data_IF_165468513995
#
_entry.id   IF_165468513995
#
_cell.length_a   1.000
_cell.length_b   1.000
_cell.length_c   1.000
_cell.angle_alpha   90.00
_cell.angle_beta   90.00
_cell.angle_gamma   90.00
#
_symmetry.space_group_name_H-M   'P 1'
#
loop_
_entity.id
_entity.type
_entity.pdbx_description
1 polymer ?
#
# COMPACT_ATOMS: atom_id res chain seq x y z
N UNK A 1 20.57 1.43 -14.11
CA UNK A 1 20.74 2.74 -14.14
C UNK A 1 19.31 3.10 -15.30
N UNK A 2 19.61 2.54 -16.17
CA UNK A 2 18.52 2.56 -17.67
C UNK A 2 17.15 3.07 -17.19
N UNK A 3 16.29 1.78 -16.35
CA UNK A 3 14.96 1.73 -16.38
C UNK A 3 15.03 3.22 -15.15
N UNK A 4 16.12 3.16 -14.01
CA UNK A 4 15.51 4.35 -13.05
C UNK A 4 15.50 5.71 -14.12
N UNK A 5 16.06 5.55 -15.35
CA UNK A 5 16.52 7.19 -15.72
C UNK A 5 15.77 7.58 -16.41
N UNK A 6 14.73 5.92 -17.45
CA UNK A 6 13.53 6.52 -18.27
C UNK A 6 12.32 6.58 -16.93
N UNK A 7 12.31 6.14 -15.78
CA UNK A 7 10.87 6.42 -14.64
C UNK A 7 10.90 7.78 -14.82
N UNK A 8 12.63 8.31 -14.08
CA UNK A 8 12.85 9.70 -13.62
C UNK A 8 12.47 10.33 -14.98
N UNK A 9 12.42 10.33 -16.16
CA UNK A 9 12.72 11.09 -17.54
C UNK A 9 13.76 11.82 -17.30
N UNK A 10 14.89 11.53 -16.88
CA UNK A 10 16.26 11.81 -16.81
C UNK A 10 17.22 11.11 -17.18
N UNK A 11 18.14 11.59 -18.23
CA UNK A 11 19.53 10.75 -18.51
C UNK A 11 20.33 10.54 -17.31
N UNK A 12 20.28 11.53 -16.35
CA UNK A 12 21.41 11.52 -15.36
C UNK A 12 20.99 11.35 -13.76
N UNK A 13 19.38 11.15 -13.65
CA UNK A 13 18.77 10.42 -12.29
C UNK A 13 19.69 9.51 -11.19
N UNK A 14 19.95 8.49 -12.23
CA UNK A 14 20.43 7.45 -11.20
C UNK A 14 21.88 7.88 -10.94
N UNK A 15 23.15 8.06 -11.73
CA UNK A 15 24.30 9.21 -11.34
C UNK A 15 23.89 9.92 -10.32
N UNK A 16 23.19 11.13 -10.05
CA UNK A 16 22.83 12.17 -9.46
C UNK A 16 22.48 11.24 -7.89
N UNK A 17 21.81 10.35 -7.80
CA UNK A 17 21.15 9.83 -6.34
C UNK A 17 22.54 9.05 -5.80
N UNK A 18 23.49 8.20 -6.92
CA UNK A 18 24.49 7.65 -7.06
C UNK A 18 25.65 8.44 -6.50
N UNK A 19 25.97 9.66 -6.54
CA UNK A 19 26.46 10.43 -5.76
C UNK A 19 26.22 11.28 -4.57
N UNK A 20 25.17 11.44 -4.40
CA UNK A 20 24.69 11.54 -2.80
C UNK A 20 24.66 10.07 -1.86
N UNK A 21 25.22 9.20 -2.07
CA UNK A 21 25.01 7.71 -1.32
C UNK A 21 26.47 8.02 -0.03
N UNK A 22 27.11 8.33 -0.61
CA UNK A 22 28.26 8.14 0.24
C UNK A 22 28.54 9.52 1.48
N UNK A 23 27.63 10.46 0.98
CA UNK A 23 27.18 11.82 2.48
C UNK A 23 26.05 10.91 3.28
N UNK A 24 25.43 10.28 2.40
CA UNK A 24 23.86 9.77 3.47
C UNK A 24 24.70 8.47 4.01
N UNK A 25 25.43 7.55 3.73
CA UNK A 25 26.38 6.76 4.30
C UNK A 25 26.79 7.28 5.87
N UNK A 26 27.60 8.50 5.19
CA UNK A 26 28.21 9.16 6.45
C UNK A 26 27.22 9.50 7.91
N UNK A 27 26.23 9.70 7.53
CA UNK A 27 25.41 10.72 8.33
C UNK A 27 25.21 9.23 9.32
N UNK A 28 25.01 8.29 9.40
CA UNK A 28 24.76 7.57 10.05
C UNK A 28 23.50 7.01 10.03
N UNK A 29 22.16 7.91 9.18
CA UNK A 29 20.93 7.48 9.45
C UNK A 29 20.69 6.34 8.58
N UNK A 30 20.19 5.24 8.86
CA UNK A 30 19.52 4.10 8.25
C UNK A 30 18.30 5.21 7.46
N UNK A 31 18.68 4.05 5.70
CA UNK A 31 18.15 4.18 4.88
C UNK A 31 17.64 2.95 3.81
N UNK A 32 16.48 3.26 3.42
CA UNK A 32 16.48 2.31 2.44
C UNK A 32 15.98 3.10 0.49
N UNK A 33 15.85 1.64 -0.20
CA UNK A 33 15.06 2.17 -1.28
C UNK A 33 13.85 1.69 -1.71
N UNK A 34 13.39 2.58 -2.45
CA UNK A 34 11.90 2.42 -2.76
C UNK A 34 11.94 1.54 -4.52
N UNK A 35 11.91 0.75 -4.95
CA UNK A 35 11.71 0.35 -6.51
C UNK A 35 10.46 0.38 -6.87
N UNK A 36 10.21 0.65 -8.24
CA UNK A 36 8.68 0.92 -8.73
C UNK A 36 9.05 -0.25 -9.39
N UNK A 37 8.33 -1.18 -9.31
CA UNK A 37 7.99 -2.27 -10.25
C UNK A 37 7.32 -1.87 -11.38
N UNK A 38 7.78 -2.44 -12.97
CA UNK A 38 6.67 -1.84 -13.94
C UNK A 38 6.68 -3.39 -15.07
N UNK A 39 6.04 -3.35 -16.20
CA UNK A 39 6.27 -4.42 -16.89
C UNK A 39 7.42 -4.71 -17.50
N UNK A 40 8.37 -4.01 -17.72
CA UNK A 40 9.75 -3.89 -18.20
C UNK A 40 10.93 -4.05 -16.97
N UNK A 41 10.87 -4.60 -15.53
CA UNK A 41 11.70 -4.48 -15.08
C UNK A 41 11.61 -5.06 -13.81
N UNK A 42 11.14 -6.56 -13.74
CA UNK A 42 11.01 -7.30 -13.11
C UNK A 42 12.58 -8.16 -12.73
N UNK A 43 13.25 -8.24 -14.21
CA UNK A 43 14.13 -8.89 -14.31
C UNK A 43 15.60 -8.51 -13.67
N UNK A 44 14.96 -6.78 -13.17
CA UNK A 44 15.94 -6.50 -12.39
C UNK A 44 16.31 -6.11 -10.73
N UNK A 45 15.39 -7.09 -10.27
CA UNK A 45 15.25 -7.03 -8.87
C UNK A 45 16.61 -7.43 -8.19
N UNK A 46 17.10 -8.77 -8.74
CA UNK A 46 18.67 -9.27 -7.93
C UNK A 46 19.50 -8.42 -8.41
N UNK A 47 19.29 -7.45 -8.91
CA UNK A 47 20.56 -6.21 -8.94
C UNK A 47 20.57 -5.19 -8.67
N UNK A 48 18.74 -5.12 -8.16
CA UNK A 48 18.43 -3.98 -7.35
C UNK A 48 18.88 -4.05 -5.56
N UNK A 49 18.60 -5.66 -5.36
CA UNK A 49 18.89 -6.06 -4.01
C UNK A 49 20.39 -6.37 -3.94
N UNK A 50 21.29 -6.41 -4.80
CA UNK A 50 22.48 -6.45 -4.94
C UNK A 50 23.38 -4.79 -4.38
N UNK A 51 22.58 -4.29 -5.34
CA UNK A 51 23.33 -2.94 -5.35
C UNK A 51 22.53 -2.42 -3.93
N UNK A 52 21.35 -2.50 -3.33
CA UNK A 52 20.89 -2.19 -2.47
C UNK A 52 22.07 -2.42 -0.75
N UNK A 53 22.49 -3.85 -1.14
CA UNK A 53 23.25 -4.51 0.29
C UNK A 53 24.82 -3.66 0.12
N UNK A 54 24.84 -3.34 -1.40
CA UNK A 54 26.36 -2.85 -1.28
C UNK A 54 26.67 -1.06 -0.96
N UNK A 55 25.34 -0.30 -1.36
CA UNK A 55 25.29 0.79 -0.73
C UNK A 55 24.85 0.79 0.78
N UNK A 56 24.81 -0.28 1.48
CA UNK A 56 24.40 -0.56 3.02
C UNK A 56 23.28 -0.02 3.35
N UNK A 57 22.04 -0.07 2.52
CA UNK A 57 20.68 0.46 2.73
C UNK A 57 20.21 -1.26 3.44
N UNK A 58 19.23 -0.23 4.46
CA UNK A 58 18.47 -1.43 5.86
C UNK A 58 17.06 -2.11 4.63
N UNK A 59 16.57 -1.48 3.92
CA UNK A 59 14.83 -1.73 2.93
C UNK A 59 15.43 -1.56 2.15
N UNK A 60 14.11 -2.62 0.94
CA UNK A 60 14.38 -2.58 0.00
C UNK A 60 12.78 -2.69 0.03
N UNK A 61 11.56 -1.47 -0.52
CA UNK A 61 10.67 -1.47 -1.14
C UNK A 61 10.61 -1.91 -2.17
N UNK A 62 9.65 -2.68 -2.70
CA UNK A 62 9.04 -3.08 -3.97
C UNK A 62 7.44 -2.62 -4.13
N UNK A 63 7.42 -1.90 -4.61
CA UNK A 63 6.06 -1.21 -5.14
C UNK A 63 5.42 -0.91 -6.76
N UNK A 64 4.51 -1.49 -7.20
CA UNK A 64 3.92 -1.51 -8.13
C UNK A 64 3.84 -0.50 -9.08
N UNK A 65 3.84 0.01 -10.04
CA UNK A 65 3.21 0.87 -10.47
C UNK A 65 2.15 1.25 -10.98
N UNK A 66 1.78 2.45 -10.33
CA UNK A 66 -0.04 2.65 -9.70
C UNK A 66 -0.94 3.51 -11.49
N UNK A 67 -1.70 3.35 -11.38
CA UNK A 67 -2.36 3.97 -12.67
C UNK A 67 -2.71 5.50 -11.88
N UNK A 68 -1.75 6.17 -11.58
CA UNK A 68 -2.48 7.08 -10.68
C UNK A 68 -1.07 8.51 -11.14
N UNK A 69 -1.74 9.89 -10.99
CA UNK A 69 -1.00 11.44 -11.23
C UNK A 69 -0.37 11.09 -13.26
N UNK A 70 1.25 11.74 -12.75
CA UNK A 70 1.70 11.94 -14.18
C UNK A 70 1.89 10.70 -14.71
N UNK A 71 2.27 9.39 -13.89
CA UNK A 71 2.40 8.05 -14.69
C UNK A 71 1.19 7.59 -15.55
N UNK A 72 -0.21 7.62 -14.75
CA UNK A 72 -1.37 7.53 -16.30
C UNK A 72 -0.76 8.12 -17.84
N UNK A 73 -0.51 9.08 -18.01
CA UNK A 73 0.12 10.13 -19.43
C UNK A 73 1.14 9.54 -19.66
N UNK A 74 2.67 9.77 -18.70
CA UNK A 74 3.38 8.47 -19.64
C UNK A 74 3.71 7.25 -19.01
N UNK A 75 3.32 6.34 -18.74
CA UNK A 75 3.73 4.71 -18.36
C UNK A 75 2.83 3.81 -18.24
N UNK A 76 1.70 4.63 -19.23
CA UNK A 76 0.72 3.30 -19.76
C UNK A 76 0.75 2.22 -19.59
N UNK A 77 1.47 2.25 -20.80
CA UNK A 77 1.64 0.72 -21.26
C UNK A 77 2.78 0.16 -20.43
N UNK A 78 3.73 0.51 -19.17
CA UNK A 78 4.17 -0.27 -18.26
C UNK A 78 3.71 -0.59 -17.23
N UNK A 79 2.52 -0.92 -16.86
CA UNK A 79 2.02 -1.44 -15.26
C UNK A 79 2.14 -2.90 -15.41
N UNK A 80 2.81 -3.33 -14.34
CA UNK A 80 2.73 -5.13 -14.28
C UNK A 80 1.38 -5.40 -14.47
N UNK A 81 1.33 -6.54 -14.96
CA UNK A 81 0.20 -7.60 -14.84
C UNK A 81 0.28 -8.62 -13.73
N UNK A 82 -0.47 -9.44 -14.03
CA UNK A 82 -0.50 -10.59 -12.99
C UNK A 82 0.80 -11.31 -13.18
N UNK A 83 1.09 -11.61 -14.46
CA UNK A 83 2.23 -12.73 -14.28
C UNK A 83 3.85 -11.67 -13.55
N UNK A 84 3.81 -10.74 -14.12
CA UNK A 84 5.18 -9.61 -13.26
C UNK A 84 4.70 -9.71 -11.86
N UNK A 85 3.51 -8.88 -11.42
CA UNK A 85 3.05 -9.53 -10.42
C UNK A 85 3.84 -10.92 -9.32
N UNK A 86 3.32 -11.64 -9.85
CA UNK A 86 4.04 -12.80 -9.37
C UNK A 86 5.12 -13.35 -9.65
N UNK A 87 5.78 -13.21 -10.42
CA UNK A 87 7.31 -13.17 -10.74
C UNK A 87 7.76 -12.23 -9.85
N UNK A 88 7.59 -11.10 -9.44
CA UNK A 88 7.94 -10.19 -8.31
C UNK A 88 7.51 -10.52 -6.88
N UNK A 89 6.61 -11.07 -6.82
CA UNK A 89 6.32 -11.96 -5.70
C UNK A 89 7.15 -13.20 -5.41
N UNK A 90 7.30 -14.13 -6.00
CA UNK A 90 8.55 -14.93 -6.11
C UNK A 90 9.81 -14.83 -5.88
N UNK A 91 10.47 -13.48 -6.50
CA UNK A 91 11.44 -13.24 -6.37
C UNK A 91 11.62 -12.49 -5.33
N UNK A 92 11.28 -11.41 -4.69
CA UNK A 92 10.95 -11.09 -3.30
C UNK A 92 11.24 -12.28 -1.64
N UNK A 93 10.66 -12.98 -2.24
CA UNK A 93 10.92 -14.13 -1.49
C UNK A 93 12.26 -14.60 -1.43
N UNK A 94 12.94 -14.84 -2.71
CA UNK A 94 14.12 -15.35 -2.87
C UNK A 94 15.01 -14.59 -2.29
N UNK A 95 14.73 -13.20 -2.34
CA UNK A 95 16.13 -12.20 -2.10
C UNK A 95 15.55 -11.93 -0.52
N UNK A 96 14.52 -12.25 0.19
CA UNK A 96 14.36 -12.15 1.55
C UNK A 96 15.38 -13.50 2.54
N UNK A 97 15.13 -14.59 1.63
CA UNK A 97 15.77 -16.10 1.66
C UNK A 97 17.69 -15.39 1.63
N UNK A 98 18.29 -14.99 0.39
CA UNK A 98 19.43 -14.74 0.20
C UNK A 98 20.49 -13.57 0.74
N UNK A 99 19.44 -12.51 1.70
CA UNK A 99 20.10 -11.32 2.51
C UNK A 99 19.54 -11.20 3.94
N UNK A 100 18.96 -12.32 4.21
CA UNK A 100 18.50 -12.80 5.87
C UNK A 100 19.13 -11.91 6.62
N UNK A 101 19.14 -11.12 7.42
CA UNK A 101 19.77 -10.08 8.63
C UNK A 101 20.52 -9.32 7.37
N UNK A 102 20.66 -9.19 6.21
CA UNK A 102 21.67 -8.12 5.96
C UNK A 102 20.08 -6.46 5.23
N UNK A 103 19.49 -7.61 4.56
CA UNK A 103 18.02 -6.41 3.83
C UNK A 103 16.96 -7.10 3.96
N UNK A 104 16.03 -5.56 4.58
CA UNK A 104 14.56 -5.89 4.98
C UNK A 104 13.99 -5.56 3.43
N UNK A 105 13.25 -6.66 2.82
CA UNK A 105 12.76 -6.89 1.90
C UNK A 105 11.39 -6.37 1.61
N UNK A 106 10.42 -5.51 1.37
CA UNK A 106 8.80 -5.18 1.29
C UNK A 106 8.60 -5.25 0.48
N UNK A 107 7.23 -5.89 0.01
CA UNK A 107 6.32 -5.66 -1.59
C UNK A 107 4.89 -5.23 -0.95
N UNK A 108 4.59 -4.38 -1.66
CA UNK A 108 3.49 -3.93 -1.64
C UNK A 108 2.32 -4.85 -2.62
N UNK A 109 2.17 -6.23 -2.29
CA UNK A 109 1.66 -6.76 -3.70
C UNK A 109 0.87 -8.19 -1.63
N UNK A 110 0.10 -8.25 -2.31
CA UNK A 110 -0.86 -9.89 -1.35
C UNK A 110 -0.95 -11.08 -1.96
N UNK A 111 -0.53 -11.98 -1.95
CA UNK A 111 -1.17 -13.06 -2.43
C UNK A 111 -2.14 -13.68 -1.08
N UNK A 112 -3.30 -14.00 -2.18
CA UNK A 112 -4.28 -14.97 -2.01
C UNK A 112 -4.36 -15.58 -0.61
N UNK A 113 -3.39 -16.74 -1.26
CA UNK A 113 -2.80 -17.89 -0.03
C UNK A 113 -2.61 -17.21 1.66
N UNK A 114 -1.48 -16.15 1.19
CA UNK A 114 -1.30 -15.52 2.78
C UNK A 114 -2.64 -14.52 3.31
N UNK A 115 -3.13 -14.19 2.28
CA UNK A 115 -4.52 -13.12 2.77
C UNK A 115 -5.40 -14.37 3.54
N UNK A 116 -5.52 -15.50 3.46
CA UNK A 116 -6.52 -16.16 3.93
C UNK A 116 -6.05 -16.70 5.42
N UNK A 117 -4.13 -16.99 5.05
CA UNK A 117 -3.80 -17.35 6.42
C UNK A 117 -3.22 -16.61 7.72
N UNK A 118 -3.49 -15.15 7.03
CA UNK A 118 -3.25 -13.88 7.84
C UNK A 118 -4.48 -12.76 7.28
N UNK A 119 -5.53 -12.82 7.48
CA UNK A 119 -6.77 -11.85 7.55
C UNK A 119 -6.64 -10.69 8.05
N UNK A 120 -5.86 -10.56 8.91
CA UNK A 120 -5.86 -8.98 10.02
C UNK A 120 -4.49 -8.24 9.32
N UNK A 121 -3.92 -8.89 8.19
CA UNK A 121 -2.64 -7.95 7.61
C UNK A 121 -3.52 -6.93 6.51
N UNK A 122 -4.75 -7.25 5.96
CA UNK A 122 -5.61 -6.89 5.27
C UNK A 122 -6.82 -6.47 5.88
N UNK A 123 -6.54 -5.36 7.20
CA UNK A 123 -7.51 -4.83 7.81
C UNK A 123 -9.24 -5.37 8.05
N UNK A 124 -8.63 -6.70 7.42
CA UNK A 124 -10.28 -7.76 7.96
C UNK A 124 -10.69 -7.93 9.88
N UNK A 125 -9.83 -6.81 10.95
CA UNK A 125 -10.49 -6.94 11.93
C UNK A 125 -11.65 -7.07 12.34
N UNK A 126 -12.06 -8.14 12.95
CA UNK A 126 -13.29 -7.44 13.89
C UNK A 126 -12.79 -6.57 14.94
N UNK A 127 -13.42 -4.85 14.81
CA UNK A 127 -12.66 -4.30 15.54
C UNK A 127 -13.29 -4.52 17.28
N UNK A 128 -12.33 -5.20 18.28
CA UNK A 128 -11.86 -5.18 19.39
C UNK A 128 -10.65 -3.80 19.33
N UNK A 129 -11.04 -2.62 19.61
CA UNK A 129 -11.05 -1.61 20.10
C UNK A 129 -10.48 -1.69 21.26
N UNK A 130 -10.65 -2.53 22.00
CA UNK A 130 -10.78 -2.76 23.28
C UNK A 130 -8.79 -3.15 23.21
N UNK A 131 -7.96 -2.93 23.59
CA UNK A 131 -6.48 -2.67 23.39
C UNK A 131 -5.61 -1.48 22.34
N UNK A 132 -6.20 -1.05 21.48
CA UNK A 132 -5.44 -0.24 20.58
C UNK A 132 -5.50 1.39 21.62
N UNK A 133 -3.78 1.41 21.12
CA UNK A 133 -3.20 1.82 22.49
C UNK A 133 -2.70 3.18 21.31
N UNK A 134 -2.42 3.20 20.09
CA UNK A 134 -2.58 3.96 19.32
C UNK A 134 -2.99 4.03 17.76
N UNK A 135 -3.13 4.83 17.18
CA UNK A 135 -3.66 5.45 15.90
C UNK A 135 -3.02 3.97 14.94
N UNK A 136 -1.93 3.48 14.59
CA UNK A 136 -1.29 2.73 14.18
C UNK A 136 -1.88 1.38 14.36
N UNK A 137 -2.98 1.17 15.65
CA UNK A 137 -2.65 -0.12 16.03
C UNK A 137 -4.27 -0.20 15.13
N UNK A 138 -4.97 0.97 14.91
CA UNK A 138 -6.24 1.39 13.91
C UNK A 138 -6.26 0.70 12.47
N UNK A 139 -4.71 1.75 12.11
CA UNK A 139 -4.82 1.58 10.56
C UNK A 139 -3.06 1.97 10.54
N UNK A 140 -2.94 1.34 9.47
CA UNK A 140 -1.36 1.85 8.77
C UNK A 140 -1.85 1.21 7.43
N UNK A 141 -0.75 1.82 6.46
CA UNK A 141 -0.38 3.26 7.08
C UNK A 141 -1.58 4.51 6.72
N UNK A 142 -0.72 5.67 7.47
CA UNK A 142 -1.94 6.43 7.41
C UNK A 142 -1.27 7.81 7.03
N UNK A 143 -1.39 8.69 5.88
CA UNK A 143 -1.08 9.33 5.04
C UNK A 143 -1.01 11.00 5.25
N UNK A 144 -0.14 12.03 5.63
CA UNK A 144 -0.79 12.96 5.60
C UNK A 144 -0.15 13.71 4.53
N UNK A 145 -1.20 14.55 3.67
CA UNK A 145 -0.28 14.87 2.80
C UNK A 145 -0.15 16.44 3.03
N UNK A 146 0.31 16.88 1.83
CA UNK A 146 1.46 18.81 1.89
C UNK A 146 -0.23 19.43 2.32
N UNK A 147 -1.17 19.14 1.74
CA UNK A 147 -2.39 20.19 2.22
C UNK A 147 -2.75 20.10 3.81
N UNK A 148 -2.39 19.14 4.22
CA UNK A 148 -2.70 18.87 6.02
C UNK A 148 -4.01 17.87 6.11
N UNK A 149 -4.19 17.34 4.42
CA UNK A 149 -5.52 16.37 4.55
C UNK A 149 -4.85 15.03 5.03
N UNK A 150 -5.48 14.20 5.88
CA UNK A 150 -5.46 12.82 6.72
C UNK A 150 -6.28 12.21 5.55
N UNK A 151 -5.58 10.81 4.99
CA UNK A 151 -6.27 9.73 4.47
C UNK A 151 -5.75 8.65 4.95
N UNK A 152 -6.93 7.61 4.69
CA UNK A 152 -5.87 6.37 5.00
C UNK A 152 -5.50 5.29 3.69
N UNK A 153 -4.69 4.69 4.03
CA UNK A 153 -3.92 3.53 2.89
C UNK A 153 -3.00 4.18 2.20
N UNK A 154 -3.37 5.17 1.49
CA UNK A 154 -2.37 5.56 0.36
C UNK A 154 -2.98 7.22 0.41
N UNK A 155 -2.04 7.79 -0.08
CA UNK A 155 -1.94 9.33 -0.86
C UNK A 155 -3.16 9.58 -1.84
N UNK A 156 -3.63 10.40 -1.89
CA UNK A 156 -4.72 10.84 -3.11
C UNK A 156 -5.90 9.76 -2.66
N UNK A 157 -6.33 9.08 -1.68
CA UNK A 157 -7.36 8.45 -0.98
C UNK A 157 -8.65 9.13 -1.25
N UNK A 158 -10.03 8.52 -1.94
CA UNK A 158 -11.01 9.61 -1.85
C UNK A 158 -11.56 10.12 -0.65
N UNK A 159 -11.97 11.57 -0.87
CA UNK A 159 -11.75 12.65 0.39
C UNK A 159 -12.86 11.99 0.99
N UNK A 160 -14.31 11.67 0.48
CA UNK A 160 -15.07 11.13 1.70
C UNK A 160 -14.78 10.38 2.61
N UNK A 161 -13.60 9.59 2.47
CA UNK A 161 -12.94 8.63 3.42
C UNK A 161 -11.53 9.43 4.57
N UNK A 162 -11.22 10.70 4.49
CA UNK A 162 -10.88 11.47 4.91
C UNK A 162 -10.65 11.76 6.11
N UNK A 163 -9.63 11.69 7.05
CA UNK A 163 -10.01 11.81 8.65
C UNK A 163 -10.35 13.62 8.86
N UNK A 164 -10.03 14.15 7.80
CA UNK A 164 -9.74 15.58 7.40
C UNK A 164 -8.79 16.46 7.67
N UNK A 165 -8.71 17.66 8.35
CA UNK A 165 -7.07 18.59 7.83
C UNK A 165 -6.14 18.54 9.57
N UNK A 166 -5.20 18.43 9.61
CA UNK A 166 -4.62 18.78 11.02
C UNK A 166 -4.17 20.38 11.03
N UNK A 167 -4.46 20.76 10.37
CA UNK A 167 -4.18 22.32 9.77
C UNK A 167 -5.31 22.82 10.90
N UNK A 168 -6.58 22.29 10.83
CA UNK A 168 -7.61 22.99 11.13
C UNK A 168 -8.05 22.20 13.09
N UNK A 169 -7.75 21.27 12.99
CA UNK A 169 -7.81 19.70 14.07
C UNK A 169 -6.74 19.05 14.50
N UNK A 170 -6.59 19.01 15.60
CA UNK A 170 -5.69 18.10 16.44
C UNK A 170 -5.38 16.53 15.38
N UNK A 171 -5.21 15.69 15.54
CA UNK A 171 -4.73 14.22 14.99
C UNK A 171 -5.32 13.29 15.82
N UNK A 172 -5.29 13.44 16.72
CA UNK A 172 -6.30 12.87 18.14
C UNK A 172 -7.79 12.86 18.20
N UNK A 173 -8.07 14.50 18.10
CA UNK A 173 -9.62 14.68 17.98
C UNK A 173 -9.83 14.21 16.29
N UNK A 174 -9.16 14.49 15.03
CA UNK A 174 -9.50 14.11 14.24
C UNK A 174 -9.69 12.59 13.76
N UNK A 175 -8.90 11.56 14.49
CA UNK A 175 -8.74 9.74 14.80
C UNK A 175 -10.16 9.74 15.56
N UNK A 176 -10.47 10.55 16.61
CA UNK A 176 -11.81 9.92 17.41
C UNK A 176 -13.27 10.17 16.83
N UNK A 177 -12.96 10.92 16.48
CA UNK A 177 -14.31 11.38 15.52
C UNK A 177 -14.67 10.45 14.09
N UNK A 178 -13.21 10.03 13.48
CA UNK A 178 -13.57 9.09 12.51
C UNK A 178 -12.89 7.86 13.08
N UNK A 179 -13.45 7.45 14.07
CA UNK A 179 -13.03 6.36 14.66
C UNK A 179 -14.90 5.87 15.39
N UNK A 180 -15.41 7.09 15.76
CA UNK A 180 -16.83 6.78 15.97
C UNK A 180 -17.75 6.94 14.59
N UNK A 181 -17.32 7.81 13.57
CA UNK A 181 -17.92 7.76 12.58
C UNK A 181 -17.88 7.06 11.34
N UNK A 182 -16.67 7.04 10.63
CA UNK A 182 -16.40 6.22 9.33
C UNK A 182 -15.78 4.84 9.37
N UNK A 183 -15.30 4.47 10.72
CA UNK A 183 -14.30 3.10 10.54
C UNK A 183 -15.22 1.97 10.72
N UNK A 184 -16.45 2.16 11.03
CA UNK A 184 -17.32 0.58 10.94
C UNK A 184 -17.67 0.37 9.53
N UNK A 185 -17.34 1.57 8.80
CA UNK A 185 -18.03 1.78 7.59
C UNK A 185 -16.84 1.11 6.32
N UNK A 186 -15.56 1.82 6.83
CA UNK A 186 -14.65 1.67 6.45
C UNK A 186 -14.16 -0.16 6.37
N UNK A 187 -14.17 -0.65 7.83
CA UNK A 187 -14.19 -2.23 7.98
C UNK A 187 -14.75 -2.73 6.88
N UNK A 188 -16.24 -2.64 6.75
CA UNK A 188 -16.78 -3.08 6.03
C UNK A 188 -16.49 -2.63 4.57
N UNK A 189 -16.12 -2.07 4.06
CA UNK A 189 -15.32 -1.95 2.41
C UNK A 189 -14.08 -2.90 2.77
N UNK A 190 -13.02 -2.83 3.69
CA UNK A 190 -12.10 -3.66 3.37
C UNK A 190 -12.75 -4.87 3.45
N UNK A 191 -13.60 -6.06 4.39
CA UNK A 191 -14.09 -6.79 4.31
C UNK A 191 -14.42 -6.85 2.61
N UNK A 192 -15.49 -6.53 2.14
CA UNK A 192 -15.89 -6.49 0.61
C UNK A 192 -14.68 -6.74 -0.13
N UNK A 193 -13.43 -6.23 -0.48
CA UNK A 193 -12.78 -5.96 -0.88
C UNK A 193 -11.59 -7.48 -0.91
N UNK A 194 -11.67 -7.50 0.20
CA UNK A 194 -11.10 -8.96 0.86
C UNK A 194 -12.05 -10.34 -0.03
N UNK A 195 -13.09 -10.07 0.27
CA UNK A 195 -13.78 -11.43 -0.01
C UNK A 195 -14.15 -11.48 -1.32
N UNK A 196 -14.26 -10.06 -2.57
CA UNK A 196 -13.79 -10.43 -3.63
C UNK A 196 -12.63 -11.37 -4.58
N UNK A 197 -11.62 -10.33 -3.36
CA UNK A 197 -10.10 -10.81 -3.57
C UNK A 197 -10.02 -12.30 -3.19
N UNK A 198 -10.69 -12.99 -2.63
CA UNK A 198 -10.37 -14.65 -1.94
C UNK A 198 -11.46 -15.42 -2.76
N UNK A 199 -12.39 -14.42 -3.48
CA UNK A 199 -13.35 -15.43 -4.91
C UNK A 199 -12.66 -15.21 -5.99
N UNK A 200 -11.74 -14.57 -6.33
CA UNK A 200 -10.94 -14.60 -7.36
C UNK A 200 -10.10 -15.47 -7.78
N UNK A 201 -9.91 -16.45 -8.48
CA UNK A 201 -9.10 -17.27 -8.81
C UNK A 201 -8.19 -17.37 -9.72
N UNK A 202 -8.75 -15.77 -10.45
CA UNK A 202 -7.69 -15.20 -12.07
C UNK A 202 -6.70 -14.99 -11.55
N UNK A 203 -6.60 -14.12 -10.10
CA UNK A 203 -5.64 -13.14 -9.21
C UNK A 203 -4.77 -13.26 -7.88
N UNK A 204 -4.32 -14.37 -8.22
CA UNK A 204 -3.35 -14.66 -7.11
C UNK A 204 -2.80 -13.94 -6.20
N UNK A 205 -2.32 -12.77 -6.56
CA UNK A 205 -1.74 -11.73 -6.23
C UNK A 205 -1.80 -10.18 -7.09
N UNK A 206 -2.57 -9.51 -5.80
CA UNK A 206 -2.84 -8.42 -5.68
C UNK A 206 -2.44 -7.39 -4.76
N UNK A 207 -2.76 -6.22 -5.95
CA UNK A 207 -2.59 -4.69 -4.49
C UNK A 207 -3.42 -4.40 -4.20
N UNK A 208 -3.34 -4.28 -2.51
CA UNK A 208 -4.59 -4.69 -1.59
C UNK A 208 -5.03 -2.68 -1.82
N UNK A 209 -4.08 -2.26 -1.56
CA UNK A 209 -4.13 -0.65 -1.69
C UNK A 209 -5.02 -0.18 -3.14
N UNK A 210 -4.53 -0.65 -3.93
CA UNK A 210 -5.53 -0.10 -5.18
C UNK A 210 -6.81 -0.80 -5.23
N UNK A 211 -6.89 -1.79 -5.11
CA UNK A 211 -7.92 -2.48 -4.51
C UNK A 211 -8.81 -1.42 -3.65
N UNK A 212 -8.49 -1.45 -2.38
CA UNK A 212 -9.04 -0.95 -1.60
C UNK A 212 -9.62 0.85 -2.03
N UNK A 213 -8.79 1.26 -2.86
CA UNK A 213 -8.95 2.70 -3.59
C UNK A 213 -10.01 2.16 -3.97
N UNK A 214 -10.15 1.57 -5.22
CA UNK A 214 -10.88 1.51 -6.17
C UNK A 214 -12.25 1.05 -5.58
N UNK A 215 -12.62 0.50 -4.72
CA UNK A 215 -13.89 0.28 -3.76
C UNK A 215 -14.21 1.72 -3.46
N UNK A 216 -13.30 2.18 -2.63
CA UNK A 216 -13.51 3.41 -2.03
C UNK A 216 -13.77 4.84 -3.19
N UNK A 217 -13.49 4.93 -4.23
CA UNK A 217 -14.13 5.58 -5.31
C UNK A 217 -15.50 5.33 -5.67
N UNK A 218 -15.71 4.14 -5.59
CA UNK A 218 -16.99 3.53 -5.96
C UNK A 218 -18.25 4.28 -4.98
N UNK A 219 -17.69 4.01 -3.41
CA UNK A 219 -19.01 4.16 -2.37
C UNK A 219 -18.33 4.86 -1.59
N UNK A 220 -18.85 5.69 -0.68
CA UNK A 220 -18.98 6.61 -0.15
C UNK A 220 -19.13 5.64 2.03
N UNK A 221 -18.99 6.71 2.67
CA UNK A 221 -18.82 5.48 3.89
C UNK A 221 -20.22 5.35 4.53
N UNK A 222 -21.14 7.05 4.18
CA UNK A 222 -22.94 6.91 3.93
C UNK A 222 -23.18 5.79 3.27
N UNK A 223 -22.69 5.48 2.28
CA UNK A 223 -23.92 4.34 1.27
C UNK A 223 -23.24 2.78 2.04
N UNK A 224 -22.11 3.22 2.08
CA UNK A 224 -22.14 1.45 2.84
C UNK A 224 -22.07 1.18 4.34
N UNK A 225 -23.05 2.31 5.03
CA UNK A 225 -23.47 1.99 6.39
C UNK A 225 -24.92 1.94 5.94
N UNK A 226 -25.70 2.75 4.61
CA UNK A 226 -27.05 2.26 4.23
C UNK A 226 -27.29 0.82 3.60
N UNK A 227 -26.09 0.40 3.05
CA UNK A 227 -26.48 -0.96 2.92
C UNK A 227 -26.10 -2.14 3.85
N UNK A 228 -25.42 -1.53 4.99
CA UNK A 228 -25.67 -2.48 6.20
C UNK A 228 -26.66 -2.71 7.08
N UNK A 229 -27.03 -1.50 7.07
CA UNK A 229 -28.59 -1.38 7.45
C UNK A 229 -29.92 -2.02 7.00
N UNK A 230 -29.57 -1.84 5.54
CA UNK A 230 -30.98 -2.99 4.79
C UNK A 230 -30.71 -4.56 4.95
N UNK A 231 -29.51 -4.89 4.90
CA UNK A 231 -28.79 -6.73 5.09
C UNK A 231 -29.49 -6.53 6.39
N UNK A 232 -28.81 -6.00 7.47
CA UNK A 232 -29.85 -6.85 8.71
C UNK A 232 -30.72 -6.55 8.99
N UNK A 233 -31.67 -5.80 7.97
CA UNK A 233 -33.14 -5.60 8.14
C UNK A 233 -33.96 -6.78 7.22
N UNK A 234 -33.51 -7.24 6.37
CA UNK A 234 -33.60 -7.97 5.95
C UNK A 234 -33.68 -9.51 6.44
N UNK A 235 -32.52 -9.86 6.93
CA UNK A 235 -32.13 -11.36 8.30
C UNK A 235 -33.38 -11.11 9.26
N UNK A 236 -33.71 -10.07 9.55
CA UNK A 236 -34.64 -10.30 10.99
C UNK A 236 -36.05 -10.06 10.44
N UNK A 237 -36.34 -10.04 9.08
CA UNK A 237 -37.33 -10.25 8.51
C UNK A 237 -37.88 -11.71 8.06
N UNK A 238 -36.76 -12.68 8.07
CA UNK A 238 -36.63 -14.19 7.63
C UNK A 238 -36.83 -15.01 8.93
N UNK A 239 -36.81 -14.33 10.57
CA UNK A 239 -36.76 -15.41 11.31
C UNK A 239 -38.37 -15.06 11.71
#
# INVERSE_FOLDING_TARGET
PESHNFMRNSTRAFDDMCARLPALRASGIPFGFIFTLTFHNVHELEWVADFAVEQGASLLQLHPLEPVGRATCRLGESYPDGEENAAAVCEAGRIRELYEGQLEVQIDLATVPAMLEHPTRVFVREATLCGAQTVADVIAPLVIETSGIVSPLQYGFPRAWSWGNIKERSLPDLAADWLARDYAAFLTLCRLVYEQAVRNDDEPVLNWYEQAYAAAAQFSPTQVRENLMQTCSSERSSQ
#
